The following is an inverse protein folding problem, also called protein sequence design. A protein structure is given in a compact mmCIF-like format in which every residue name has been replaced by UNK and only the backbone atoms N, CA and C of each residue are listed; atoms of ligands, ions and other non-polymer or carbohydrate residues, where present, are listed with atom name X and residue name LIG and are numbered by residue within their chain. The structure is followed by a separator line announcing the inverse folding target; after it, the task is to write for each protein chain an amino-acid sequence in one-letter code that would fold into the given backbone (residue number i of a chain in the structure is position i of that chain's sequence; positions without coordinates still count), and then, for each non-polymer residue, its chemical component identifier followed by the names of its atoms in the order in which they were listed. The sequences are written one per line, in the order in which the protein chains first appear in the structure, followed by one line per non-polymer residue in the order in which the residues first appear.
data_IF_487996313607
#
_entry.id   IF_487996313607
#
_cell.length_a   1.000
_cell.length_b   1.000
_cell.length_c   1.000
_cell.angle_alpha   90.00
_cell.angle_beta   90.00
_cell.angle_gamma   90.00
#
_symmetry.space_group_name_H-M   'P 1'
#
loop_
_entity.id
_entity.type
_entity.pdbx_description
1 polymer ?
#
# COMPACT_ATOMS: atom_id res chain seq x y z
N UNK A 1 -5.08 -4.74 1.77
CA UNK A 1 -3.49 -3.95 1.30
C UNK A 1 -3.53 -3.23 2.74
N UNK A 2 -2.11 -3.69 3.65
CA UNK A 2 -2.25 -2.57 4.84
C UNK A 2 -1.35 -1.39 4.55
N UNK A 3 -0.16 -1.62 4.12
CA UNK A 3 0.42 -0.40 4.21
C UNK A 3 0.95 -0.10 2.13
N UNK A 4 1.19 0.78 2.11
CA UNK A 4 1.75 1.51 0.43
C UNK A 4 2.62 2.69 0.18
N UNK A 5 3.73 2.81 0.17
CA UNK A 5 4.18 4.07 0.14
C UNK A 5 4.85 3.93 -1.53
N UNK A 6 5.29 5.05 -2.39
CA UNK A 6 6.41 5.77 -3.38
C UNK A 6 7.59 5.50 -2.22
N UNK A 7 8.88 5.18 -2.49
CA UNK A 7 9.75 5.79 -1.67
C UNK A 7 11.24 6.10 -3.02
N UNK A 8 11.75 6.70 -2.71
CA UNK A 8 13.03 7.07 -2.82
C UNK A 8 14.19 7.13 -2.05
N UNK A 9 14.92 6.14 -2.18
CA UNK A 9 15.45 6.07 -1.28
C UNK A 9 17.29 6.44 -2.07
N UNK A 10 17.90 7.14 -0.73
CA UNK A 10 19.36 7.44 -1.06
C UNK A 10 20.20 7.00 -2.25
N UNK A 11 20.27 5.70 -2.00
CA UNK A 11 21.23 4.13 -2.61
C UNK A 11 20.90 4.40 -4.31
N UNK A 12 19.48 4.08 -4.46
CA UNK A 12 18.51 4.11 -5.93
C UNK A 12 18.61 4.65 -6.37
N UNK A 13 18.37 6.05 -5.68
CA UNK A 13 17.83 7.63 -6.67
C UNK A 13 16.58 7.29 -7.62
N UNK A 14 15.75 6.74 -7.15
CA UNK A 14 14.94 6.04 -8.27
C UNK A 14 13.75 5.48 -7.24
N UNK A 15 12.17 5.96 -7.86
CA UNK A 15 10.91 5.68 -7.70
C UNK A 15 10.63 4.03 -7.28
N UNK A 16 10.48 3.53 -5.84
CA UNK A 16 10.19 2.29 -6.09
C UNK A 16 8.52 2.20 -5.00
N UNK A 17 7.74 1.83 -5.59
CA UNK A 17 6.54 1.40 -5.00
C UNK A 17 6.47 0.23 -4.20
N UNK A 18 6.60 0.27 -2.75
CA UNK A 18 6.63 -0.23 -1.54
C UNK A 18 5.33 -0.79 -0.95
N UNK A 19 4.77 -2.22 -1.08
CA UNK A 19 3.31 -2.89 -0.80
C UNK A 19 3.55 -3.43 0.26
N UNK A 20 2.70 -3.58 1.31
CA UNK A 20 2.57 -4.57 2.56
C UNK A 20 1.10 -4.83 2.57
N UNK A 21 0.83 -6.26 2.50
CA UNK A 21 -0.01 -6.94 3.19
C UNK A 21 -0.07 -7.83 3.52
N UNK A 22 -1.08 -8.47 4.58
CA UNK A 22 -1.68 -9.51 5.08
C UNK A 22 -1.31 -10.69 4.26
N UNK A 23 -1.91 -10.79 2.65
CA UNK A 23 -1.79 -11.55 2.10
C UNK A 23 -0.31 -12.20 1.62
N UNK A 24 0.52 -11.40 1.98
CA UNK A 24 1.98 -11.59 1.39
C UNK A 24 2.40 -12.67 2.22
N UNK A 25 2.27 -12.55 4.05
CA UNK A 25 1.87 -13.72 5.02
C UNK A 25 1.05 -14.28 4.83
N UNK A 26 0.17 -14.36 4.54
CA UNK A 26 -0.75 -15.82 4.24
C UNK A 26 -0.41 -16.77 2.90
N UNK A 27 -0.13 -15.92 1.78
CA UNK A 27 -0.38 -16.75 0.59
C UNK A 27 1.74 -16.54 -0.14
N UNK A 28 2.33 -15.90 0.65
CA UNK A 28 3.57 -15.40 0.00
C UNK A 28 3.79 -14.38 -0.88
N UNK A 29 5.07 -14.42 -1.48
CA UNK A 29 5.08 -13.29 -2.14
C UNK A 29 5.06 -13.27 -3.83
N UNK A 30 5.10 -15.26 -3.73
CA UNK A 30 4.87 -14.96 -5.45
C UNK A 30 3.69 -15.16 -5.60
N UNK A 31 2.80 -15.42 -5.20
CA UNK A 31 0.83 -15.37 -5.47
C UNK A 31 0.93 -13.64 -5.45
N UNK A 32 1.03 -13.33 -4.88
CA UNK A 32 1.06 -11.99 -4.28
C UNK A 32 1.69 -10.89 -5.63
N UNK A 33 2.98 -11.31 -6.28
CA UNK A 33 3.69 -10.52 -6.89
C UNK A 33 2.93 -10.99 -8.54
N UNK A 34 2.49 -12.28 -8.78
CA UNK A 34 1.48 -12.63 -9.55
C UNK A 34 -0.13 -11.37 -9.54
N UNK A 35 -0.90 -11.24 -8.54
CA UNK A 35 -1.54 -10.52 -8.63
C UNK A 35 -1.35 -8.96 -8.95
N UNK A 36 0.09 -8.48 -8.40
CA UNK A 36 -0.05 -7.27 -8.82
C UNK A 36 0.01 -6.81 -10.27
N UNK A 37 0.94 -8.04 -10.93
CA UNK A 37 1.08 -8.07 -11.94
C UNK A 37 0.14 -7.91 -13.18
N UNK A 38 -1.07 -8.93 -12.56
CA UNK A 38 -2.91 -8.99 -13.10
C UNK A 38 -3.19 -8.06 -13.11
N UNK A 39 -3.03 -6.95 -12.06
CA UNK A 39 -3.58 -5.40 -11.98
C UNK A 39 -2.87 -4.41 -12.57
N UNK A 40 -1.40 -3.87 -12.55
CA UNK A 40 -0.93 -3.39 -13.89
C UNK A 40 -0.54 -4.12 -15.06
N UNK A 41 -1.33 -4.76 -15.41
CA UNK A 41 -1.34 -5.38 -16.78
C UNK A 41 -3.34 -4.97 -17.40
N UNK A 42 -4.13 -4.66 -16.33
CA UNK A 42 -5.16 -4.22 -16.59
C UNK A 42 -5.29 -2.85 -16.44
N UNK A 43 -4.51 -2.07 -16.26
CA UNK A 43 -4.31 -0.74 -16.24
C UNK A 43 -3.75 -0.61 -17.47
N UNK A 44 -4.66 -0.49 -18.81
CA UNK A 44 -4.37 0.33 -19.99
C UNK A 44 -2.93 1.24 -20.29
N UNK A 45 -2.71 2.12 -19.05
CA UNK A 45 -1.85 3.07 -19.41
C UNK A 45 -0.70 2.44 -17.63
N UNK A 46 -0.69 1.56 -17.54
CA UNK A 46 -0.07 1.65 -16.51
C UNK A 46 1.83 2.35 -16.29
N UNK A 47 1.96 3.72 -16.00
CA UNK A 47 3.46 3.88 -16.30
C UNK A 47 4.19 3.29 -14.71
N UNK A 48 3.65 2.18 -14.16
CA UNK A 48 4.54 1.58 -12.74
C UNK A 48 4.66 0.42 -13.44
N UNK A 49 6.53 0.18 -14.02
CA UNK A 49 7.09 -1.18 -14.45
C UNK A 49 6.85 -2.16 -12.70
N UNK A 50 6.77 -3.30 -13.51
CA UNK A 50 6.96 -4.47 -12.27
C UNK A 50 7.75 -4.48 -11.55
N UNK A 51 9.18 -4.03 -12.59
CA UNK A 51 10.50 -3.92 -11.47
C UNK A 51 10.75 -2.88 -11.01
N UNK A 52 9.63 -1.58 -11.08
CA UNK A 52 9.71 -0.82 -9.99
C UNK A 52 8.57 -1.40 -8.50
N UNK A 53 8.08 -2.28 -8.23
CA UNK A 53 7.43 -2.60 -7.01
C UNK A 53 8.14 -3.98 -6.17
N UNK A 54 8.28 -3.07 -5.31
CA UNK A 54 8.73 -3.81 -4.11
C UNK A 54 7.83 -4.51 -2.80
N UNK A 55 7.24 -5.93 -2.94
CA UNK A 55 6.41 -6.21 -2.09
C UNK A 55 7.47 -6.74 -0.53
N UNK A 56 7.16 -6.29 0.43
CA UNK A 56 7.62 -6.19 1.58
C UNK A 56 6.63 -7.29 2.16
N UNK A 57 7.03 -7.88 3.89
CA UNK A 57 6.76 -8.45 4.62
C UNK A 57 6.20 -7.19 5.75
N UNK A 58 5.10 -7.42 6.33
CA UNK A 58 4.53 -7.31 7.66
C UNK A 58 5.29 -6.80 8.69
N UNK A 59 6.21 -7.55 8.83
CA UNK A 59 7.49 -7.75 9.63
C UNK A 59 8.82 -7.13 9.34
N UNK A 60 8.56 -6.48 8.43
CA UNK A 60 10.14 -5.55 7.43
C UNK A 60 9.85 -4.45 8.01
N UNK A 61 11.04 -4.17 8.31
CA UNK A 61 11.54 -2.53 9.26
C UNK A 61 10.77 -1.79 8.15
N UNK A 62 10.87 -1.03 7.00
CA UNK A 62 10.19 -0.70 5.91
C UNK A 62 8.60 -0.53 6.67
N UNK A 63 8.02 -2.03 6.40
CA UNK A 63 6.43 -1.47 6.59
C UNK A 63 6.33 -1.25 7.67
N UNK A 64 6.84 -1.69 8.65
CA UNK A 64 6.69 -1.11 10.16
C UNK A 64 6.55 0.33 10.60
N UNK A 65 8.48 1.08 9.98
CA UNK A 65 8.04 2.37 9.73
C UNK A 65 6.47 3.58 8.74
N UNK A 66 6.43 2.72 7.35
CA UNK A 66 5.37 2.77 6.36
C UNK A 66 3.87 3.03 7.60
N UNK A 67 3.65 2.15 8.08
CA UNK A 67 2.42 1.97 9.26
C UNK A 67 2.55 3.44 10.20
N UNK A 68 3.54 3.03 10.82
CA UNK A 68 3.40 4.45 11.65
C UNK A 68 3.18 5.52 11.21
N UNK A 69 3.82 5.88 10.05
CA UNK A 69 3.86 6.96 9.51
C UNK A 69 2.76 7.19 8.90
N UNK A 70 2.06 5.84 8.53
CA UNK A 70 0.66 6.47 8.17
C UNK A 70 -0.86 6.08 9.08
N UNK A 71 -0.15 6.12 10.62
CA UNK A 71 -0.99 6.04 11.76
C UNK A 71 -1.05 7.66 12.07
N UNK A 72 -0.06 8.42 11.97
CA UNK A 72 -0.05 9.98 12.13
C UNK A 72 -0.69 10.06 11.36
N UNK A 73 -1.49 10.07 9.92
CA UNK A 73 -1.88 10.18 8.62
C UNK A 73 -0.78 11.86 8.11
N UNK A 74 0.17 11.44 8.26
CA UNK A 74 0.85 11.86 7.32
C UNK A 74 0.86 11.24 5.96
N UNK A 75 0.35 12.39 4.91
CA UNK A 75 0.40 11.40 3.15
C UNK A 75 1.65 12.18 2.43
N UNK A 76 2.52 13.26 2.98
CA UNK A 76 3.44 13.49 1.99
C UNK A 76 4.49 13.61 3.15
N UNK A 77 5.65 12.79 2.97
CA UNK A 77 6.97 13.03 4.08
C UNK A 77 8.19 13.65 3.51
N UNK A 78 8.02 14.83 3.62
CA UNK A 78 9.25 15.88 2.67
C UNK A 78 10.77 15.15 3.72
N UNK A 79 12.19 15.18 3.10
CA UNK A 79 13.77 14.80 3.65
C UNK A 79 13.89 16.64 4.97
N UNK A 80 13.40 16.43 6.02
CA UNK A 80 13.83 17.15 7.13
C UNK A 80 15.06 16.74 7.81
N UNK A 81 15.75 17.43 6.65
CA UNK A 81 17.67 17.32 6.85
C UNK A 81 17.94 16.63 7.93
N UNK A 82 17.14 15.62 8.54
CA UNK A 82 18.42 14.98 9.51
C UNK A 82 17.68 13.42 10.09
N UNK A 83 18.83 12.72 9.43
CA UNK A 83 18.30 11.49 9.80
C UNK A 83 17.42 10.32 10.04
N UNK A 84 16.28 11.07 9.29
CA UNK A 84 14.79 10.27 9.08
C UNK A 84 15.29 9.17 8.11
N UNK A 85 15.47 7.92 9.15
CA UNK A 85 15.31 6.34 8.11
C UNK A 85 13.86 5.96 7.83
N UNK A 86 14.18 5.17 7.17
CA UNK A 86 12.63 4.58 6.87
C UNK A 86 12.82 2.93 6.57
N UNK A 87 12.58 1.80 7.26
CA UNK A 87 13.75 0.89 7.37
C UNK A 87 14.82 0.75 7.67
N UNK A 88 14.97 1.56 8.25
CA UNK A 88 16.96 1.76 8.25
C UNK A 88 17.38 2.73 6.93
N UNK A 89 16.76 2.42 6.17
CA UNK A 89 16.87 3.02 5.11
C UNK A 89 17.09 4.41 4.32
N UNK A 90 18.59 5.53 4.40
CA UNK A 90 18.04 6.93 4.04
C UNK A 90 17.11 6.66 3.16
N UNK A 91 16.42 7.76 2.67
CA UNK A 91 15.63 8.19 1.94
C UNK A 91 15.68 9.18 1.70
N UNK A 92 15.23 9.81 0.59
CA UNK A 92 15.34 11.64 -0.05
C UNK A 92 14.09 11.56 -0.15
N UNK A 93 12.68 11.25 -0.55
CA UNK A 93 11.17 11.49 -0.88
C UNK A 93 10.53 10.47 -0.41
N UNK A 94 9.23 10.36 0.25
CA UNK A 94 8.53 9.58 0.57
C UNK A 94 7.15 9.76 0.59
N UNK A 95 6.43 9.94 -0.49
CA UNK A 95 4.56 9.37 -0.57
C UNK A 95 4.20 8.14 0.17
N UNK A 96 3.65 8.64 1.39
CA UNK A 96 3.10 7.29 1.72
C UNK A 96 1.28 7.42 1.51
N UNK A 97 0.40 6.26 1.21
CA UNK A 97 -0.84 6.32 0.47
C UNK A 97 -1.09 6.34 2.26
N UNK A 98 -2.75 7.10 2.40
CA UNK A 98 -3.13 6.81 3.98
C UNK A 98 -3.75 5.50 3.70
N UNK A 99 -4.51 5.65 5.03
CA UNK A 99 -4.82 3.69 5.14
C UNK A 99 -5.95 3.56 4.18
N UNK A 100 -5.74 2.55 3.84
CA UNK A 100 -6.70 2.25 2.83
C UNK A 100 -8.30 1.85 4.00
N UNK A 101 -9.31 2.00 3.52
CA UNK A 101 -10.62 1.66 4.84
C UNK A 101 -10.45 0.37 4.50
N UNK A 102 -10.97 -0.44 5.68
CA UNK A 102 -11.10 -1.59 5.72
C UNK A 102 -12.05 -2.11 4.48
N UNK A 103 -12.04 -2.89 3.54
CA UNK A 103 -12.75 -3.47 2.88
C UNK A 103 -13.96 -3.87 3.54
N UNK A 104 -14.92 -3.23 3.80
CA UNK A 104 -16.23 -4.07 4.22
C UNK A 104 -16.51 -5.37 3.81
N UNK A 105 -16.41 -6.43 4.02
CA UNK A 105 -16.86 -8.00 3.70
C UNK A 105 -17.91 -7.97 2.88
N UNK A 106 -17.49 -8.51 1.62
CA UNK A 106 -18.19 -8.76 0.55
C UNK A 106 -19.75 -8.78 0.85
N UNK A 107 -19.97 -9.46 2.05
CA UNK A 107 -21.26 -10.12 3.01
C UNK A 107 -21.73 -8.74 3.24
N UNK A 108 -21.37 -7.72 3.99
CA UNK A 108 -21.44 -6.64 4.57
C UNK A 108 -22.62 -5.98 3.69
N UNK A 109 -21.73 -6.08 2.25
CA UNK A 109 -22.45 -4.80 1.23
C UNK A 109 -23.31 -5.34 0.98
N UNK A 110 -23.55 -6.97 0.64
CA UNK A 110 -24.93 -8.14 0.30
C UNK A 110 -26.11 -7.70 1.25
N UNK A 111 -25.78 -7.61 2.23
CA UNK A 111 -26.69 -6.98 3.11
C UNK A 111 -27.44 -5.67 2.94
N UNK A 112 -26.41 -4.76 3.28
CA UNK A 112 -26.84 -3.35 3.37
C UNK A 112 -27.19 -3.28 1.75
N UNK A 113 -27.41 -3.63 0.72
CA UNK A 113 -27.92 -3.62 -0.39
C UNK A 113 -29.69 -3.95 -0.10
N UNK A 114 -29.81 -5.02 0.72
CA UNK A 114 -30.90 -5.41 1.13
C UNK A 114 -31.79 -5.10 1.77
N UNK A 115 -31.18 -4.15 2.71
CA UNK A 115 -31.90 -3.36 3.61
C UNK A 115 -32.17 -2.26 2.97
N UNK A 116 -31.31 -1.09 2.57
CA UNK A 116 -31.55 -0.18 1.47
C UNK A 116 -33.08 -0.10 0.39
N UNK A 117 -32.78 -1.78 -0.27
CA UNK A 117 -34.05 -1.47 -1.17
C UNK A 117 -35.44 -2.16 -0.29
N UNK A 118 -35.39 -2.32 0.63
CA UNK A 118 -36.80 -2.56 1.34
C UNK A 118 -37.30 -1.29 2.13
N UNK A 119 -36.41 0.00 2.57
CA UNK A 119 -36.97 1.27 3.09
C UNK A 119 -37.39 2.06 1.75
N UNK A 120 -37.15 1.94 0.68
CA UNK A 120 -37.77 3.11 -0.78
C UNK A 120 -38.99 1.97 -1.33
N UNK A 121 -40.11 2.11 -0.40
CA UNK A 121 -41.36 2.15 -0.70
C UNK A 121 -42.34 2.55 0.42
N UNK A 122 -42.47 3.66 -0.10
CA UNK A 122 -44.17 4.65 0.18
C UNK A 122 -44.87 3.86 -1.21
#
# INVERSE_FOLDING_TARGET
MTAAAWVKTSEEERWFLYISSRTIEEKGFAPSYRQVNEVLKSMDDSLISMFEVKLISLKDPMACDLLEVQSRQLGRMAPGHSGVLLGNVPFEEAYVYPPFPPQKNHEEQRKLKKEVSQVARP
#
